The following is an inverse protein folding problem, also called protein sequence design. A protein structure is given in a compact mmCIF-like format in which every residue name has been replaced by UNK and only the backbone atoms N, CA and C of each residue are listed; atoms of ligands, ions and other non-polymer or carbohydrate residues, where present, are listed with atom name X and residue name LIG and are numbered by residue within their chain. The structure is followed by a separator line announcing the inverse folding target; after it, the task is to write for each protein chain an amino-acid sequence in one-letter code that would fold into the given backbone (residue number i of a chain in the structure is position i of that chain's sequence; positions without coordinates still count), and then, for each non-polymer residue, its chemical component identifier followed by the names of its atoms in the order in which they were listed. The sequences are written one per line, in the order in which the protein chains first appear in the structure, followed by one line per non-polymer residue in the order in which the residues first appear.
data_IF_350633793431
#
_entry.id   IF_350633793431
#
_cell.length_a   1.000
_cell.length_b   1.000
_cell.length_c   1.000
_cell.angle_alpha   90.00
_cell.angle_beta   90.00
_cell.angle_gamma   90.00
#
_symmetry.space_group_name_H-M   'P 1'
#
loop_
_entity.id
_entity.type
_entity.pdbx_description
1 polymer ?
#
# COMPACT_ATOMS: atom_id res chain seq x y z
N UNK A 1 -2.16 -18.55 -15.66
CA UNK A 1 -1.18 -17.92 -15.17
C UNK A 1 -1.40 -17.24 -13.70
N UNK A 2 -1.52 -17.58 -12.73
CA UNK A 2 -1.99 -16.30 -11.74
C UNK A 2 -1.03 -15.53 -11.50
N UNK A 3 -1.01 -14.11 -12.08
CA UNK A 3 -0.19 -13.21 -12.20
C UNK A 3 -0.19 -12.48 -10.67
N UNK A 4 0.85 -13.11 -9.81
CA UNK A 4 0.95 -12.48 -8.58
C UNK A 4 1.09 -11.01 -8.92
N UNK A 5 2.01 -10.47 -9.86
CA UNK A 5 2.24 -8.88 -9.77
C UNK A 5 1.46 -8.30 -10.81
N UNK A 6 1.39 -7.19 -10.64
CA UNK A 6 0.96 -6.16 -11.79
C UNK A 6 2.44 -6.30 -12.49
N UNK A 7 2.17 -5.39 -14.11
CA UNK A 7 2.59 -5.45 -14.80
C UNK A 7 3.94 -4.15 -14.86
N UNK A 8 3.38 -3.78 -14.06
CA UNK A 8 4.53 -2.39 -13.56
C UNK A 8 5.52 -2.99 -12.65
N UNK A 9 4.96 -4.05 -11.88
CA UNK A 9 6.14 -4.62 -11.17
C UNK A 9 7.05 -5.34 -11.75
N UNK A 10 6.67 -6.27 -12.86
CA UNK A 10 7.49 -6.84 -13.39
C UNK A 10 8.48 -6.18 -14.36
N UNK A 11 7.81 -4.50 -14.59
CA UNK A 11 9.07 -3.91 -15.83
C UNK A 11 9.89 -3.06 -14.28
N UNK A 12 9.50 -3.10 -13.54
CA UNK A 12 10.55 -2.23 -12.28
C UNK A 12 11.45 -3.49 -12.37
N UNK A 13 11.30 -5.14 -11.95
CA UNK A 13 12.26 -5.94 -11.48
C UNK A 13 13.12 -6.08 -12.84
N UNK A 14 12.74 -5.59 -14.14
CA UNK A 14 13.55 -5.62 -15.23
C UNK A 14 14.24 -4.11 -15.29
N UNK A 15 14.35 -2.83 -15.07
CA UNK A 15 14.51 -1.74 -14.50
C UNK A 15 15.54 -2.06 -13.66
N UNK A 16 15.56 -2.64 -12.50
CA UNK A 16 15.88 -3.21 -11.18
C UNK A 16 17.33 -3.71 -11.93
N UNK A 17 16.89 -4.60 -12.27
CA UNK A 17 18.04 -5.63 -13.44
C UNK A 17 19.52 -4.32 -14.10
N UNK A 18 18.57 -3.61 -14.98
CA UNK A 18 19.45 -2.61 -15.70
C UNK A 18 20.60 -1.16 -14.72
N UNK A 19 19.74 -1.37 -13.77
CA UNK A 19 20.02 -0.47 -12.13
C UNK A 19 21.15 -1.14 -11.79
N UNK A 20 21.37 -2.36 -11.48
CA UNK A 20 22.58 -2.94 -11.26
C UNK A 20 23.43 -3.50 -11.93
N UNK A 21 23.46 -3.63 -13.20
CA UNK A 21 23.92 -3.39 -14.49
C UNK A 21 24.77 -2.44 -14.31
N UNK A 22 24.25 -1.25 -14.45
CA UNK A 22 24.44 0.01 -14.56
C UNK A 22 25.81 0.37 -13.82
N UNK A 23 25.37 0.32 -12.66
CA UNK A 23 26.08 0.37 -11.13
C UNK A 23 27.05 -0.92 -11.03
N UNK A 24 27.44 -1.64 -11.95
CA UNK A 24 28.63 -2.90 -11.89
C UNK A 24 27.93 -3.84 -10.32
N UNK A 25 26.93 -4.27 -9.41
CA UNK A 25 26.58 -4.99 -8.29
C UNK A 25 26.27 -6.29 -8.84
N UNK A 26 26.64 -7.10 -8.04
CA UNK A 26 26.49 -8.53 -8.49
C UNK A 26 25.61 -8.98 -8.35
N UNK A 27 24.68 -8.48 -7.51
CA UNK A 27 23.15 -8.88 -6.97
C UNK A 27 21.92 -8.01 -7.62
N UNK A 28 20.91 -8.34 -7.29
CA UNK A 28 19.41 -7.22 -7.72
C UNK A 28 19.31 -7.53 -6.10
N UNK A 29 19.65 -6.38 -5.04
CA UNK A 29 18.90 -5.59 -3.79
C UNK A 29 17.84 -5.14 -3.97
N UNK A 30 17.44 -5.00 -2.81
CA UNK A 30 16.04 -4.36 -2.75
C UNK A 30 16.12 -2.56 -2.77
N UNK A 31 17.15 -2.39 -2.40
CA UNK A 31 17.95 -0.56 -3.25
C UNK A 31 17.81 -0.70 -4.90
N UNK A 32 18.06 -1.54 -5.72
CA UNK A 32 17.81 -1.86 -6.66
C UNK A 32 16.22 -1.58 -7.07
N UNK A 33 15.68 -2.75 -6.44
CA UNK A 33 14.05 -2.52 -6.59
C UNK A 33 13.17 -0.89 -6.68
N UNK A 34 13.97 -0.25 -5.27
CA UNK A 34 13.91 1.20 -5.51
C UNK A 34 14.06 1.79 -6.43
N UNK A 35 15.31 1.75 -6.47
CA UNK A 35 16.05 2.38 -8.08
C UNK A 35 15.06 2.25 -9.26
N UNK A 36 14.52 1.15 -9.29
CA UNK A 36 13.90 0.70 -10.68
C UNK A 36 12.48 1.30 -10.47
N UNK A 37 11.25 1.68 -9.33
CA UNK A 37 10.39 2.48 -9.05
C UNK A 37 10.45 3.67 -9.24
N UNK A 38 11.61 3.82 -8.81
CA UNK A 38 12.09 5.64 -9.07
C UNK A 38 12.15 5.86 -10.31
N UNK A 39 12.70 4.93 -11.48
CA UNK A 39 13.05 5.00 -12.79
C UNK A 39 11.46 4.80 -13.54
N UNK A 40 10.68 4.05 -13.16
CA UNK A 40 9.41 3.91 -13.68
C UNK A 40 8.78 5.33 -13.81
N UNK A 41 9.06 5.77 -12.28
CA UNK A 41 8.06 7.15 -12.04
C UNK A 41 6.95 7.12 -11.83
N UNK A 42 6.08 6.33 -11.78
CA UNK A 42 5.03 5.96 -11.82
C UNK A 42 3.79 5.01 -10.80
N UNK A 43 2.74 4.73 -10.69
CA UNK A 43 2.29 3.81 -9.48
C UNK A 43 2.26 4.87 -7.92
N UNK A 44 1.36 4.10 -6.73
CA UNK A 44 0.69 4.59 -5.58
C UNK A 44 1.80 4.69 -5.29
N UNK A 45 3.05 3.80 -5.31
CA UNK A 45 4.53 4.10 -4.41
C UNK A 45 5.06 5.65 -4.58
N UNK A 46 5.63 6.08 -6.15
CA UNK A 46 5.71 7.20 -5.98
C UNK A 46 4.67 8.24 -5.72
N UNK A 47 3.09 8.35 -6.11
CA UNK A 47 2.17 9.01 -5.85
C UNK A 47 2.62 9.86 -4.26
N UNK A 48 2.56 8.73 -3.60
CA UNK A 48 2.60 8.81 -2.22
C UNK A 48 4.13 9.56 -1.53
N UNK A 49 5.18 8.82 -2.16
CA UNK A 49 6.50 9.56 -2.00
C UNK A 49 6.07 11.20 -2.16
N UNK A 50 5.76 11.72 -3.64
CA UNK A 50 5.25 12.70 -3.78
C UNK A 50 4.77 13.95 -3.44
N UNK A 51 3.17 13.08 -2.87
CA UNK A 51 2.78 13.71 -1.76
C UNK A 51 3.17 14.05 -0.35
N UNK A 52 3.99 13.52 0.42
CA UNK A 52 4.98 13.53 1.14
C UNK A 52 6.44 14.53 1.06
N UNK A 53 6.79 15.32 -0.33
CA UNK A 53 7.23 16.06 -0.54
C UNK A 53 8.69 15.11 -0.39
N UNK A 54 8.45 14.11 -0.69
CA UNK A 54 10.03 13.84 -0.77
C UNK A 54 10.69 14.13 -2.19
N UNK A 55 12.03 14.20 -1.85
CA UNK A 55 12.94 14.91 -3.40
C UNK A 55 13.34 13.39 -3.89
N UNK A 56 13.27 13.04 -4.63
CA UNK A 56 12.70 11.62 -5.11
C UNK A 56 14.36 11.44 -5.76
N UNK A 57 14.76 12.91 -6.16
CA UNK A 57 16.20 12.95 -6.64
C UNK A 57 17.43 12.80 -6.05
N UNK A 58 17.52 13.04 -5.00
CA UNK A 58 17.56 13.06 -3.68
C UNK A 58 18.39 11.73 -3.01
N UNK A 59 16.79 11.00 -3.06
CA UNK A 59 16.62 9.64 -2.50
C UNK A 59 17.17 8.49 -3.76
N UNK A 60 17.52 9.18 -4.94
CA UNK A 60 18.23 8.47 -5.77
C UNK A 60 20.00 8.45 -5.65
N UNK A 61 20.40 9.57 -5.61
CA UNK A 61 21.73 9.85 -5.63
C UNK A 61 22.07 9.43 -4.52
N UNK A 62 21.31 9.50 -3.19
CA UNK A 62 21.56 8.75 -2.10
C UNK A 62 22.27 7.56 -2.32
N UNK A 63 21.03 6.10 -2.39
CA UNK A 63 21.23 4.92 -2.95
C UNK A 63 22.47 4.68 -3.91
N UNK A 64 22.45 5.79 -4.96
CA UNK A 64 23.71 5.53 -5.85
C UNK A 64 24.88 5.45 -5.15
N UNK A 65 24.79 6.56 -4.33
CA UNK A 65 26.31 6.86 -3.21
C UNK A 65 26.77 5.66 -2.80
N UNK A 66 26.08 5.19 -1.92
CA UNK A 66 25.95 3.32 -1.40
C UNK A 66 26.69 2.74 -2.37
N UNK A 67 25.93 2.48 -3.12
CA UNK A 67 26.08 1.40 -4.41
C UNK A 67 27.48 1.66 -5.29
N UNK A 68 27.68 2.31 -5.81
CA UNK A 68 29.10 3.00 -6.04
C UNK A 68 30.54 2.12 -4.87
N UNK A 69 30.24 2.57 -3.65
CA UNK A 69 31.32 1.56 -2.42
C UNK A 69 31.19 0.12 -3.45
N UNK A 70 30.06 -0.33 -3.55
CA UNK A 70 30.12 -1.94 -3.48
C UNK A 70 30.16 -2.43 -5.16
N UNK A 71 30.79 -1.11 -5.98
CA UNK A 71 31.14 -1.48 -7.10
C UNK A 71 32.35 -2.58 -7.79
N UNK A 72 31.85 -4.14 -8.78
CA UNK A 72 32.52 -4.50 -8.90
C UNK A 72 33.05 -4.41 -10.25
N UNK A 73 34.63 -4.10 -10.86
CA UNK A 73 34.83 -3.99 -11.63
C UNK A 73 35.06 -5.15 -12.94
N UNK A 74 35.00 -6.56 -12.02
CA UNK A 74 34.87 -7.40 -13.01
C UNK A 74 33.59 -8.16 -13.62
N UNK A 75 32.87 -7.53 -13.43
CA UNK A 75 31.41 -7.53 -14.15
C UNK A 75 31.11 -6.65 -15.85
N UNK A 76 30.88 -7.68 -16.13
CA UNK A 76 30.91 -7.48 -17.52
C UNK A 76 29.59 -6.38 -18.08
N UNK A 77 29.44 -5.73 -19.18
CA UNK A 77 28.50 -5.27 -19.64
C UNK A 77 27.31 -6.08 -19.98
N UNK A 78 25.92 -6.12 -19.62
CA UNK A 78 25.00 -7.25 -19.36
C UNK A 78 24.93 -7.93 -19.09
N UNK A 79 25.63 -8.23 -17.78
CA UNK A 79 25.72 -9.89 -16.77
C UNK A 79 24.31 -10.29 -16.55
N UNK A 80 24.19 -11.38 -16.32
CA UNK A 80 22.92 -11.69 -16.14
C UNK A 80 22.81 -11.80 -14.62
N UNK A 81 22.21 -10.71 -13.23
CA UNK A 81 22.58 -10.32 -12.48
C UNK A 81 21.35 -11.03 -11.72
N UNK A 82 21.35 -11.90 -11.06
CA UNK A 82 20.57 -12.43 -9.65
C UNK A 82 20.11 -11.64 -9.10
N UNK A 83 18.66 -11.80 -8.40
CA UNK A 83 18.23 -11.62 -7.44
C UNK A 83 19.04 -12.10 -6.30
N UNK A 84 19.36 -11.00 -5.36
CA UNK A 84 19.93 -10.87 -3.71
C UNK A 84 18.56 -11.88 -2.78
N UNK A 85 18.77 -12.65 -1.91
CA UNK A 85 18.17 -13.39 -1.30
C UNK A 85 16.96 -12.34 -0.06
N UNK A 86 17.69 -10.97 0.16
CA UNK A 86 16.44 -10.32 0.48
C UNK A 86 16.09 -9.57 -0.62
N UNK A 87 16.31 -9.10 -1.63
CA UNK A 87 14.86 -8.87 -2.70
C UNK A 87 14.36 -10.05 -3.11
N UNK A 88 14.33 -10.81 -3.25
CA UNK A 88 13.81 -12.08 -3.54
C UNK A 88 12.52 -12.29 -2.05
N UNK A 89 13.38 -12.34 -0.89
CA UNK A 89 12.23 -12.12 0.40
C UNK A 89 11.53 -11.02 0.50
N UNK A 90 11.99 -9.87 -0.42
CA UNK A 90 11.03 -8.72 -0.47
C UNK A 90 9.75 -8.98 -1.10
N UNK A 91 10.30 -9.30 -2.37
CA UNK A 91 9.10 -9.75 -3.61
C UNK A 91 8.22 -10.82 -3.25
N UNK A 92 8.31 -11.79 -2.20
CA UNK A 92 7.68 -12.29 -1.71
C UNK A 92 6.86 -11.87 -0.55
N UNK A 93 7.72 -11.15 0.76
CA UNK A 93 6.30 -10.16 1.30
C UNK A 93 5.51 -9.18 0.77
N UNK A 94 6.24 -8.81 -0.33
CA UNK A 94 5.26 -7.56 -1.58
C UNK A 94 3.67 -8.35 -2.18
N UNK A 95 3.89 -10.16 -2.09
CA UNK A 95 2.75 -10.21 -2.44
C UNK A 95 1.57 -10.94 -0.79
N UNK A 96 2.31 -10.97 0.02
CA UNK A 96 1.28 -10.77 1.39
C UNK A 96 0.97 -9.19 1.96
N UNK A 97 1.46 -8.29 1.74
CA UNK A 97 1.24 -7.04 1.44
C UNK A 97 -0.18 -6.38 0.92
N UNK A 98 0.25 -7.55 -0.19
CA UNK A 98 -1.12 -7.27 -1.15
C UNK A 98 -2.19 -7.73 -0.68
N UNK A 99 -2.35 -8.82 0.08
CA UNK A 99 -3.23 -10.09 0.88
C UNK A 99 -3.30 -8.94 2.00
N UNK A 100 -3.28 -8.65 2.56
CA UNK A 100 -3.34 -7.71 3.54
C UNK A 100 -4.20 -6.50 3.64
N UNK A 101 -3.82 -5.74 1.99
CA UNK A 101 -4.70 -4.49 1.55
C UNK A 101 -5.80 -5.10 0.80
N UNK A 102 -6.06 -6.54 0.47
CA UNK A 102 -7.32 -6.57 -0.40
C UNK A 102 -6.54 -6.74 -1.56
N UNK A 103 -5.97 -6.29 -1.77
CA UNK A 103 -5.49 -6.33 -3.64
C UNK A 103 -5.61 -7.75 -4.39
N UNK A 104 -5.83 -7.54 -5.89
CA UNK A 104 -5.94 -8.84 -6.53
C UNK A 104 -4.27 -9.20 -7.06
N UNK A 105 -3.90 -8.00 -7.13
CA UNK A 105 -2.31 -7.83 -7.55
C UNK A 105 -1.58 -7.44 -6.46
N UNK A 106 -0.05 -8.12 -6.73
CA UNK A 106 0.58 -6.77 -5.79
C UNK A 106 1.06 -5.86 -6.68
N UNK A 107 1.20 -4.51 -6.49
CA UNK A 107 1.69 -3.67 -7.41
C UNK A 107 2.77 -2.76 -6.28
N UNK A 108 2.92 -1.49 -7.03
CA UNK A 108 4.15 -0.68 -6.34
C UNK A 108 4.10 -0.38 -4.80
N UNK A 109 2.83 -0.06 -4.34
CA UNK A 109 2.84 0.48 -3.16
C UNK A 109 3.67 -0.65 -2.04
N UNK A 110 2.75 -2.15 -2.48
CA UNK A 110 3.35 -3.28 -1.90
C UNK A 110 4.95 -3.59 -1.68
N UNK A 111 5.70 -3.47 -2.87
CA UNK A 111 6.62 -3.02 -2.71
C UNK A 111 7.35 -2.15 -1.94
N UNK A 112 7.06 -0.97 -1.80
CA UNK A 112 7.26 -0.18 -1.29
C UNK A 112 7.20 -0.86 0.78
N UNK A 113 6.24 -1.12 0.86
CA UNK A 113 5.81 -1.45 2.13
C UNK A 113 6.27 -3.12 2.19
N UNK A 114 7.13 -3.67 1.58
CA UNK A 114 8.23 -4.92 1.91
C UNK A 114 8.81 -4.23 2.13
N UNK A 115 9.72 -3.39 1.35
CA UNK A 115 11.05 -2.71 1.55
C UNK A 115 10.74 -2.56 3.27
N UNK A 116 10.11 -1.31 3.62
CA UNK A 116 9.91 -1.02 4.67
C UNK A 116 9.86 -1.58 6.07
N UNK A 117 8.97 -2.72 5.56
CA UNK A 117 8.49 -4.16 6.76
C UNK A 117 9.76 -4.30 6.72
N UNK A 118 10.71 -5.23 6.13
CA UNK A 118 11.85 -5.82 5.91
C UNK A 118 12.82 -4.47 6.74
N UNK A 119 13.09 -3.61 7.00
CA UNK A 119 13.85 -2.73 7.89
C UNK A 119 15.27 -2.93 7.57
N UNK A 120 15.60 -4.14 7.61
CA UNK A 120 17.07 -4.32 7.62
C UNK A 120 17.77 -4.28 6.35
N UNK A 121 17.44 -3.34 5.25
CA UNK A 121 18.10 -2.58 4.21
C UNK A 121 18.28 -1.25 4.17
N UNK A 122 19.55 -0.95 2.67
CA UNK A 122 20.22 0.12 2.75
C UNK A 122 18.16 0.81 2.21
N UNK A 123 17.56 0.35 1.26
CA UNK A 123 16.44 1.43 0.44
C UNK A 123 15.58 1.71 1.76
N UNK A 124 15.32 0.63 2.71
CA UNK A 124 14.47 1.69 4.12
C UNK A 124 15.16 2.39 4.76
N UNK A 125 16.71 2.05 4.88
CA UNK A 125 17.76 3.42 5.88
C UNK A 125 16.87 4.44 5.00
N UNK A 126 17.52 4.82 3.81
CA UNK A 126 17.19 5.94 2.85
C UNK A 126 15.59 6.55 2.99
N UNK A 127 15.30 5.46 2.87
CA UNK A 127 13.63 6.24 3.18
C UNK A 127 13.22 6.72 4.54
N UNK A 128 13.64 5.90 5.73
CA UNK A 128 13.58 6.51 7.08
C UNK A 128 14.44 7.64 7.32
N UNK A 129 15.66 7.82 6.47
CA UNK A 129 16.24 9.30 6.63
C UNK A 129 14.89 10.18 5.84
N UNK A 130 14.40 10.03 5.13
CA UNK A 130 13.51 11.07 4.67
C UNK A 130 12.29 10.84 5.31
N UNK A 131 12.03 10.35 6.52
CA UNK A 131 10.62 10.29 7.58
C UNK A 131 9.84 9.22 6.97
N UNK A 132 10.34 8.26 5.65
CA UNK A 132 9.04 7.22 5.11
C UNK A 132 9.07 5.96 6.01
N UNK A 133 8.40 5.80 6.94
CA UNK A 133 8.12 4.37 7.47
C UNK A 133 6.86 3.57 7.03
N UNK A 134 7.24 2.67 7.52
CA UNK A 134 6.01 1.12 7.07
C UNK A 134 4.64 2.06 7.43
N UNK A 135 4.71 1.98 8.71
CA UNK A 135 3.51 3.06 9.55
C UNK A 135 2.71 3.76 8.77
N UNK A 136 3.02 4.66 8.52
CA UNK A 136 3.18 5.98 7.63
C UNK A 136 2.38 5.64 6.32
N UNK A 137 3.06 5.01 5.41
CA UNK A 137 3.07 4.40 4.29
C UNK A 137 1.59 3.46 4.39
N UNK A 138 1.43 2.70 5.28
CA UNK A 138 0.32 1.58 5.15
C UNK A 138 -0.80 3.01 5.63
N UNK A 139 -0.66 3.50 6.91
CA UNK A 139 -1.89 4.53 6.61
C UNK A 139 -2.50 5.74 5.57
N UNK A 140 -1.64 5.48 4.90
CA UNK A 140 -2.06 6.66 3.69
C UNK A 140 -2.77 5.81 2.80
N UNK A 141 -2.64 4.66 2.56
CA UNK A 141 -3.00 3.49 1.67
C UNK A 141 -4.42 3.07 2.06
N UNK A 142 -4.63 3.01 3.71
CA UNK A 142 -5.78 2.52 4.19
C UNK A 142 -6.72 3.61 4.32
N UNK A 143 -6.04 4.70 4.21
CA UNK A 143 -7.08 6.18 4.16
C UNK A 143 -7.88 6.25 2.38
N UNK A 144 -7.05 6.07 1.61
CA UNK A 144 -7.35 6.34 0.43
C UNK A 144 -8.52 5.24 -0.09
N UNK A 145 -8.47 3.94 0.68
CA UNK A 145 -9.18 2.45 0.00
C UNK A 145 -11.00 3.16 1.05
N UNK A 146 -10.75 4.10 2.14
CA UNK A 146 -12.27 4.28 2.90
C UNK A 146 -12.82 5.51 2.12
N UNK A 147 -11.97 6.36 1.06
CA UNK A 147 -12.63 7.58 0.51
C UNK A 147 -12.66 7.74 -0.93
N UNK A 148 -13.75 7.00 -1.35
CA UNK A 148 -13.88 6.47 -3.13
C UNK A 148 -13.91 7.48 -3.75
N UNK A 149 -14.77 8.66 -3.09
CA UNK A 149 -14.75 10.09 -4.18
C UNK A 149 -14.02 11.12 -3.63
N UNK A 150 -12.91 11.49 -3.44
CA UNK A 150 -11.26 12.05 -3.60
C UNK A 150 -10.71 12.44 -5.03
N UNK A 151 -11.44 11.77 -5.65
CA UNK A 151 -10.81 12.19 -7.27
C UNK A 151 -12.14 12.79 -8.14
N UNK A 152 -13.36 13.32 -7.79
CA UNK A 152 -14.14 13.89 -8.77
C UNK A 152 -13.55 15.40 -8.66
N UNK A 153 -13.24 16.34 -9.39
CA UNK A 153 -13.09 17.58 -9.97
C UNK A 153 -14.22 18.43 -9.75
N UNK A 154 -13.98 19.51 -9.58
CA UNK A 154 -15.09 20.70 -8.87
C UNK A 154 -15.48 20.84 -10.77
N UNK A 155 -17.07 20.66 -10.91
CA UNK A 155 -17.72 21.11 -11.76
C UNK A 155 -18.45 22.12 -10.99
N UNK A 156 -17.90 23.73 -11.53
CA UNK A 156 -18.71 24.43 -11.13
C UNK A 156 -19.71 24.28 -12.02
N UNK A 157 -21.45 24.12 -11.17
CA UNK A 157 -22.54 24.34 -12.15
C UNK A 157 -23.04 25.47 -11.68
N UNK A 158 -22.88 26.13 -12.85
CA UNK A 158 -23.73 27.50 -13.08
C UNK A 158 -25.18 27.42 -12.89
N UNK A 159 -25.66 28.21 -11.49
CA UNK A 159 -27.24 28.75 -11.68
C UNK A 159 -27.18 29.60 -11.94
N UNK A 160 -28.00 29.41 -13.03
CA UNK A 160 -29.62 30.37 -13.73
C UNK A 160 -30.72 29.97 -13.63
N UNK A 161 -31.12 30.89 -12.96
CA UNK A 161 -32.65 31.60 -12.58
C UNK A 161 -33.88 31.18 -13.85
N UNK A 162 -34.63 30.41 -13.60
CA UNK A 162 -36.20 30.67 -13.97
C UNK A 162 -37.39 30.31 -13.34
N UNK A 163 -38.28 31.22 -12.90
CA UNK A 163 -39.19 31.60 -12.38
C UNK A 163 -40.58 31.08 -13.64
N UNK A 164 -41.43 30.03 -12.96
CA UNK A 164 -43.02 30.39 -13.44
C UNK A 164 -43.26 29.04 -12.61
N UNK A 165 -44.68 30.03 -12.45
CA UNK A 165 -45.66 29.72 -11.66
C UNK A 165 -46.61 28.57 -12.20
N UNK A 166 -47.17 27.58 -11.62
CA UNK A 166 -48.68 27.52 -11.92
C UNK A 166 -49.72 26.73 -10.63
N UNK A 167 -50.91 27.23 -10.25
CA UNK A 167 -51.35 26.50 -9.12
C UNK A 167 -52.25 25.45 -9.73
N UNK A 168 -52.70 24.74 -8.55
CA UNK A 168 -53.98 24.30 -8.08
C UNK A 168 -54.28 23.03 -8.21
N UNK A 169 -55.13 22.66 -6.84
CA UNK A 169 -56.16 21.81 -6.84
C UNK A 169 -55.88 20.30 -6.58
N UNK A 170 -55.84 20.14 -5.24
CA UNK A 170 -57.48 19.54 -4.08
C UNK A 170 -57.76 17.47 -4.42
N UNK A 171 -58.14 17.39 -3.39
CA UNK A 171 -59.10 16.52 -2.92
C UNK A 171 -58.50 15.41 -2.11
N UNK A 172 -58.30 15.10 -1.27
CA UNK A 172 -59.45 14.10 -0.28
C UNK A 172 -59.60 12.75 -0.25
N UNK A 173 -59.15 11.92 0.64
CA UNK A 173 -60.27 10.93 1.55
C UNK A 173 -59.30 9.87 2.04
N UNK A 174 -58.74 9.53 3.18
CA UNK A 174 -59.85 9.10 4.45
C UNK A 174 -59.95 7.69 4.17
N UNK A 175 -59.73 6.78 5.11
CA UNK A 175 -59.82 5.64 6.05
C UNK A 175 -58.77 4.84 6.64
N UNK A 176 -58.15 4.96 7.27
CA UNK A 176 -59.14 4.23 8.54
C UNK A 176 -59.40 2.67 9.11
N UNK A 177 -58.45 2.01 9.80
CA UNK A 177 -58.94 1.03 10.06
C UNK A 177 -57.57 0.14 11.17
N UNK A 178 -57.26 0.39 12.07
CA UNK A 178 -57.94 -0.78 13.67
C UNK A 178 -56.76 -1.48 13.14
N UNK A 179 -55.52 -1.30 14.62
CA UNK A 179 -55.63 -2.21 15.89
C UNK A 179 -55.45 -4.00 15.52
N UNK A 180 -54.47 -4.54 16.32
CA UNK A 180 -54.80 -5.11 17.74
C UNK A 180 -53.26 -6.09 18.20
N UNK A 181 -52.84 -5.25 18.79
CA UNK A 181 -52.32 -6.44 19.89
C UNK A 181 -51.74 -8.02 19.49
N UNK A 182 -50.43 -8.23 20.46
CA UNK A 182 -50.42 -9.29 21.27
C UNK A 182 -49.02 -9.47 21.56
N UNK A 183 -48.22 -9.08 22.87
CA UNK A 183 -47.38 -9.54 23.59
C UNK A 183 -46.69 -10.97 23.14
N UNK A 184 -45.40 -11.25 23.40
CA UNK A 184 -45.13 -12.20 24.64
C UNK A 184 -43.49 -12.36 24.55
N UNK A 185 -42.92 -12.25 25.06
CA UNK A 185 -41.96 -12.42 26.29
C UNK A 185 -41.24 -13.57 26.27
N UNK A 186 -39.95 -13.10 26.87
CA UNK A 186 -39.08 -13.80 27.26
C UNK A 186 -38.00 -15.01 26.53
N UNK A 187 -36.52 -14.63 26.60
CA UNK A 187 -35.41 -15.51 27.52
C UNK A 187 -34.28 -14.92 26.97
N UNK A 188 -33.90 -14.48 28.22
CA UNK A 188 -32.18 -14.45 28.00
C UNK A 188 -31.81 -16.03 28.25
N UNK A 189 -30.62 -16.49 27.94
CA UNK A 189 -29.69 -16.86 28.67
C UNK A 189 -28.25 -16.39 28.42
N UNK A 190 -27.33 -16.05 29.82
CA UNK A 190 -26.38 -15.79 30.27
C UNK A 190 -25.40 -17.02 29.71
N UNK A 191 -24.76 -16.54 29.46
CA UNK A 191 -22.84 -17.75 29.34
C UNK A 191 -21.60 -17.07 29.38
N UNK A 192 -20.93 -16.62 30.13
CA UNK A 192 -19.94 -17.83 30.76
C UNK A 192 -18.74 -17.84 29.61
N UNK A 193 -17.50 -16.68 30.02
CA UNK A 193 -16.75 -16.85 29.53
C UNK A 193 -15.69 -17.29 30.22
N UNK A 194 -14.77 -18.23 29.68
CA UNK A 194 -13.69 -19.05 30.85
C UNK A 194 -12.63 -17.92 30.29
N UNK A 195 -11.77 -17.67 31.65
CA UNK A 195 -11.00 -16.34 31.79
C UNK A 195 -9.65 -17.66 31.75
N UNK A 196 -8.97 -17.84 31.04
CA UNK A 196 -7.75 -18.57 30.59
C UNK A 196 -6.52 -18.10 31.25
N UNK A 197 -6.41 -18.38 32.76
CA UNK A 197 -5.22 -18.04 33.67
C UNK A 197 -3.73 -18.47 32.95
N UNK A 198 -2.94 -17.73 32.54
CA UNK A 198 -1.75 -18.11 32.10
C UNK A 198 -0.66 -17.45 32.86
N UNK A 199 -0.93 -17.96 34.16
CA UNK A 199 0.45 -17.93 34.60
C UNK A 199 1.12 -18.96 35.37
N UNK A 200 2.33 -18.54 35.20
CA UNK A 200 3.65 -20.07 35.47
C UNK A 200 4.06 -20.80 34.60
N UNK A 201 4.60 -20.03 33.62
CA UNK A 201 6.30 -20.78 33.22
C UNK A 201 7.69 -20.45 33.62
N UNK A 202 8.06 -21.20 34.40
CA UNK A 202 9.29 -21.05 35.85
C UNK A 202 10.32 -21.57 34.31
N UNK A 203 11.38 -20.68 34.29
CA UNK A 203 12.16 -21.06 33.47
C UNK A 203 13.83 -20.93 34.15
N UNK A 204 14.25 -22.54 34.80
CA UNK A 204 15.32 -22.48 35.20
C UNK A 204 16.46 -22.36 35.08
N UNK A 205 17.68 -21.35 34.64
CA UNK A 205 18.45 -21.59 33.91
C UNK A 205 19.39 -22.78 34.59
N UNK A 206 20.39 -23.43 34.27
CA UNK A 206 21.81 -23.17 34.86
C UNK A 206 22.34 -22.52 33.25
#
# INVERSE_FOLDING_TARGET
MNNQFSQRVSDIITYSKEEANRLRNRYIGPEHLLLGMLRDGGGKAIEILMRLDIDLKKVKKRIESFLREAEDDTLLPDADVPLSPMAAKILKMCILEARVLKSATADTEHVLLAILKDGDNLAATVLEENRVNYQFVFEQLTMQSTNPNAGMGFQEEDEEDEEDMNMSHSSRSAGMGTASSAQTASKQPSNDTPVLDLSLIHISEP
#
